data_IF_887994981815
#
_entry.id   IF_887994981815
#
_cell.length_a   1.000
_cell.length_b   1.000
_cell.length_c   1.000
_cell.angle_alpha   90.00
_cell.angle_beta   90.00
_cell.angle_gamma   90.00
#
_symmetry.space_group_name_H-M   'P 1'
#
loop_
_entity.id
_entity.type
_entity.pdbx_description
1 polymer ?
#
# COMPACT_ATOMS: atom_id res chain seq x y z
N UNK A 1 -57.96 -28.00 18.01
CA UNK A 1 -56.66 -28.32 18.60
C UNK A 1 -55.56 -28.96 17.27
N UNK A 2 -54.47 -27.99 17.27
CA UNK A 2 -53.04 -28.64 16.65
C UNK A 2 -53.15 -29.27 15.58
N UNK A 3 -52.96 -28.97 13.97
CA UNK A 3 -52.25 -29.85 13.23
C UNK A 3 -50.70 -30.21 13.26
N UNK A 4 -50.17 -31.66 13.18
CA UNK A 4 -49.04 -32.02 12.96
C UNK A 4 -48.73 -32.56 12.02
N UNK A 5 -47.76 -31.70 10.88
CA UNK A 5 -47.31 -32.30 10.15
C UNK A 5 -46.78 -33.70 10.19
N UNK A 6 -46.71 -34.45 9.33
CA UNK A 6 -45.90 -35.72 9.03
C UNK A 6 -44.42 -35.43 8.60
N UNK A 7 -43.23 -35.89 9.42
CA UNK A 7 -41.87 -35.21 9.22
C UNK A 7 -41.34 -36.75 8.53
N UNK A 8 -41.60 -36.28 6.78
CA UNK A 8 -40.99 -37.52 5.91
C UNK A 8 -39.41 -37.09 5.52
N UNK A 9 -38.90 -38.30 5.87
CA UNK A 9 -37.84 -38.44 4.51
C UNK A 9 -37.51 -37.86 4.04
N UNK A 10 -36.16 -37.14 4.81
CA UNK A 10 -34.92 -36.87 4.68
C UNK A 10 -33.60 -38.12 3.77
N UNK A 11 -33.96 -38.44 2.83
CA UNK A 11 -33.06 -39.60 2.30
C UNK A 11 -31.78 -39.19 2.64
N UNK A 12 -30.82 -40.14 3.42
CA UNK A 12 -29.51 -40.47 3.70
C UNK A 12 -28.42 -40.09 2.81
N UNK A 13 -28.94 -40.25 1.67
CA UNK A 13 -28.60 -39.30 0.18
C UNK A 13 -28.33 -37.73 0.45
N UNK A 14 -29.45 -37.24 0.63
CA UNK A 14 -29.91 -35.87 0.75
C UNK A 14 -29.17 -34.81 2.00
N UNK A 15 -29.17 -35.86 2.85
CA UNK A 15 -28.58 -35.08 4.37
C UNK A 15 -26.85 -35.46 3.84
N UNK A 16 -26.75 -36.33 3.09
CA UNK A 16 -25.18 -36.22 2.40
C UNK A 16 -24.62 -35.31 1.41
N UNK A 17 -25.70 -34.65 0.57
CA UNK A 17 -25.03 -33.84 -0.54
C UNK A 17 -25.68 -32.13 0.08
N UNK A 18 -26.37 -32.31 0.79
CA UNK A 18 -26.72 -30.75 1.63
C UNK A 18 -25.57 -30.92 2.52
N UNK A 19 -24.91 -31.96 3.48
CA UNK A 19 -23.65 -31.64 4.57
C UNK A 19 -22.19 -31.30 3.53
N UNK A 20 -22.24 -31.89 2.22
CA UNK A 20 -20.97 -31.40 1.55
C UNK A 20 -20.85 -29.65 0.85
N UNK A 21 -22.60 -29.62 0.57
CA UNK A 21 -22.62 -27.92 0.01
C UNK A 21 -22.32 -27.38 1.19
N UNK A 22 -22.91 -27.40 2.59
CA UNK A 22 -22.60 -26.54 3.41
C UNK A 22 -21.21 -26.28 3.65
N UNK A 23 -20.00 -28.01 3.60
CA UNK A 23 -19.25 -27.79 4.14
C UNK A 23 -18.01 -26.88 3.31
N UNK A 24 -18.63 -27.33 1.46
CA UNK A 24 -17.78 -25.83 0.85
C UNK A 24 -18.21 -24.52 0.98
N UNK A 25 -19.14 -24.13 1.60
CA UNK A 25 -19.15 -22.89 1.80
C UNK A 25 -18.35 -22.38 2.88
N UNK A 26 -18.54 -22.79 4.09
CA UNK A 26 -17.51 -23.03 5.20
C UNK A 26 -16.26 -23.03 4.82
N UNK A 27 -15.69 -23.70 4.25
CA UNK A 27 -14.71 -23.78 3.67
C UNK A 27 -14.04 -22.70 2.82
N UNK A 28 -14.70 -21.93 1.76
CA UNK A 28 -14.91 -20.62 0.66
C UNK A 28 -14.89 -19.88 1.76
N UNK A 29 -15.45 -19.15 2.73
CA UNK A 29 -15.64 -18.53 3.91
C UNK A 29 -13.96 -18.82 4.39
N UNK A 30 -14.09 -19.63 5.00
CA UNK A 30 -12.43 -20.19 6.03
C UNK A 30 -11.20 -19.96 5.55
N UNK A 31 -11.07 -19.75 3.56
CA UNK A 31 -10.03 -19.77 2.89
C UNK A 31 -9.97 -18.46 2.61
N UNK A 32 -10.91 -17.57 2.79
CA UNK A 32 -11.41 -16.70 2.36
C UNK A 32 -10.40 -15.43 3.67
N UNK A 33 -11.06 -15.94 5.14
CA UNK A 33 -10.48 -15.29 5.75
C UNK A 33 -9.39 -15.28 6.49
N UNK A 34 -8.58 -16.44 6.00
CA UNK A 34 -7.45 -16.27 6.48
C UNK A 34 -6.19 -16.18 5.43
N UNK A 35 -6.24 -15.51 4.27
CA UNK A 35 -5.68 -15.23 3.12
C UNK A 35 -4.93 -13.56 3.85
N UNK A 36 -5.36 -13.10 5.11
CA UNK A 36 -4.22 -12.37 5.33
C UNK A 36 -3.32 -12.49 6.93
N UNK A 37 -2.91 -13.92 6.65
CA UNK A 37 -2.49 -14.13 7.90
C UNK A 37 -0.67 -15.25 7.77
N UNK A 38 -0.62 -15.34 6.22
CA UNK A 38 0.87 -15.84 5.93
C UNK A 38 0.67 -16.00 4.34
N UNK A 39 1.38 -14.72 3.71
CA UNK A 39 2.37 -14.80 2.51
C UNK A 39 3.20 -14.08 2.81
N UNK A 40 4.45 -13.87 3.82
CA UNK A 40 5.69 -14.41 2.58
C UNK A 40 6.58 -13.25 2.43
N UNK A 41 6.58 -12.29 3.62
CA UNK A 41 8.29 -11.82 3.23
C UNK A 41 9.13 -12.74 2.42
N UNK A 42 9.78 -12.68 1.45
CA UNK A 42 10.65 -13.69 0.59
C UNK A 42 10.12 -13.96 -0.54
N UNK A 43 9.36 -13.14 -1.65
CA UNK A 43 10.73 -13.14 -3.44
C UNK A 43 9.88 -12.46 -4.22
N UNK A 44 9.59 -10.78 -3.85
CA UNK A 44 9.55 -10.20 -4.70
C UNK A 44 9.47 -8.50 -4.71
N UNK A 45 10.58 -8.11 -4.92
CA UNK A 45 10.87 -6.38 -4.81
C UNK A 45 9.84 -5.28 -5.32
N UNK A 46 8.70 -5.13 -4.25
CA UNK A 46 8.10 -4.25 -3.99
C UNK A 46 8.52 -3.27 -3.08
N UNK A 47 9.48 -2.68 -2.86
CA UNK A 47 9.92 -1.09 -3.23
C UNK A 47 8.79 -0.88 -2.88
N UNK A 48 8.37 -0.95 -1.60
CA UNK A 48 7.70 0.41 -0.47
C UNK A 48 8.40 0.36 -0.14
N UNK A 49 9.32 1.46 -0.83
CA UNK A 49 10.49 2.82 -0.75
C UNK A 49 9.52 3.46 -0.06
N UNK A 50 9.18 3.04 1.49
CA UNK A 50 8.44 4.90 2.20
C UNK A 50 9.87 5.38 2.11
N UNK A 51 9.52 6.69 1.69
CA UNK A 51 10.07 7.70 1.85
C UNK A 51 10.81 7.56 3.47
N UNK A 52 11.98 7.36 3.59
CA UNK A 52 12.13 6.95 4.96
C UNK A 52 13.46 7.70 5.27
N UNK A 53 14.17 8.95 4.26
CA UNK A 53 14.54 10.02 4.17
C UNK A 53 13.89 11.44 5.30
N UNK A 54 15.09 11.83 5.63
CA UNK A 54 15.06 13.39 6.00
C UNK A 54 13.80 14.35 5.07
N UNK A 55 12.67 14.69 5.27
CA UNK A 55 12.09 15.60 4.42
C UNK A 55 12.99 16.31 3.76
N UNK A 56 13.08 16.26 2.15
CA UNK A 56 13.97 17.05 1.42
C UNK A 56 15.52 16.41 1.34
N UNK A 57 15.94 15.14 1.77
CA UNK A 57 16.74 14.62 0.86
C UNK A 57 15.53 13.23 0.06
N UNK A 58 15.85 14.00 -1.51
CA UNK A 58 14.99 13.56 -2.49
C UNK A 58 15.88 12.46 -3.53
N UNK A 59 17.30 12.40 -3.07
CA UNK A 59 17.85 11.22 -3.55
C UNK A 59 18.82 10.05 -2.79
N UNK A 60 17.81 10.17 -1.37
CA UNK A 60 17.31 9.04 -0.75
C UNK A 60 19.16 8.60 -0.38
N UNK A 61 19.80 9.51 -0.09
CA UNK A 61 21.47 9.23 0.36
C UNK A 61 21.64 9.41 1.33
N UNK A 62 20.28 9.86 2.58
CA UNK A 62 20.50 10.30 3.88
C UNK A 62 21.10 11.83 4.54
N UNK A 63 21.26 12.33 3.64
CA UNK A 63 21.58 14.08 3.56
C UNK A 63 21.38 15.10 2.78
N UNK A 64 20.46 15.67 3.59
CA UNK A 64 19.81 17.00 2.73
C UNK A 64 20.56 18.13 2.43
N UNK A 65 20.99 18.16 0.80
CA UNK A 65 22.36 18.68 0.37
C UNK A 65 21.53 19.12 -0.88
N UNK A 66 22.54 20.29 -1.31
CA UNK A 66 22.80 20.89 -2.55
C UNK A 66 22.23 19.92 -4.16
N UNK A 67 22.35 18.33 -4.15
CA UNK A 67 22.22 17.40 -5.01
C UNK A 67 20.54 17.37 -5.20
N UNK A 68 19.94 17.65 -3.90
CA UNK A 68 18.61 17.40 -3.43
C UNK A 68 18.05 18.57 -4.21
N UNK A 69 18.43 19.80 -4.33
CA UNK A 69 17.88 20.78 -5.21
C UNK A 69 17.97 20.66 -6.12
N UNK A 70 19.05 20.38 -6.59
CA UNK A 70 19.61 20.40 -7.95
C UNK A 70 18.42 19.33 -8.89
N UNK A 71 17.97 18.24 -8.26
CA UNK A 71 16.87 17.05 -8.26
C UNK A 71 15.98 17.55 -8.41
N UNK A 72 15.30 18.24 -7.46
CA UNK A 72 14.08 19.06 -7.87
C UNK A 72 13.99 19.71 -8.69
N UNK A 73 14.87 21.05 -9.26
CA UNK A 73 15.06 21.57 -10.17
C UNK A 73 14.66 20.69 -11.45
N UNK A 74 15.51 19.50 -11.67
CA UNK A 74 15.43 18.48 -12.73
C UNK A 74 13.97 17.93 -13.49
N UNK A 75 13.31 18.34 -11.61
CA UNK A 75 12.05 17.63 -11.91
C UNK A 75 10.95 18.51 -12.39
N UNK A 76 10.99 19.73 -11.68
CA UNK A 76 10.14 21.25 -12.22
C UNK A 76 10.28 21.29 -13.88
N UNK A 77 11.89 21.35 -14.22
CA UNK A 77 12.18 21.38 -16.09
C UNK A 77 11.56 20.19 -16.75
N UNK A 78 11.04 18.83 -16.21
CA UNK A 78 10.79 17.67 -16.92
C UNK A 78 11.85 17.02 -17.20
N UNK A 79 12.72 17.51 -16.87
CA UNK A 79 14.52 16.76 -17.33
C UNK A 79 14.48 15.28 -16.86
N UNK A 80 13.85 15.22 -15.71
CA UNK A 80 13.58 13.53 -14.77
C UNK A 80 12.45 13.91 -14.24
N UNK A 81 11.69 12.60 -14.19
CA UNK A 81 10.68 11.89 -13.52
C UNK A 81 10.98 11.45 -12.14
N UNK A 82 9.91 11.92 -11.51
CA UNK A 82 10.04 11.69 -9.98
C UNK A 82 9.05 10.50 -9.58
N UNK A 83 9.94 9.55 -8.91
CA UNK A 83 9.44 8.24 -7.73
C UNK A 83 8.27 9.19 -6.94
N UNK A 84 6.85 8.59 -7.02
CA UNK A 84 5.89 8.64 -5.64
C UNK A 84 7.00 9.19 -4.26
N UNK A 85 7.97 8.29 -3.95
CA UNK A 85 8.47 8.73 -2.61
C UNK A 85 9.38 9.57 -2.76
N UNK A 86 10.35 10.12 -3.85
CA UNK A 86 10.89 11.60 -4.09
C UNK A 86 9.66 12.79 -4.03
N UNK A 87 8.26 12.38 -5.03
CA UNK A 87 7.39 13.13 -4.28
C UNK A 87 7.22 13.27 -3.46
N UNK A 88 7.07 12.51 -2.30
CA UNK A 88 6.72 13.38 -1.08
C UNK A 88 8.02 14.11 -0.68
N UNK A 89 9.32 13.57 -0.84
CA UNK A 89 10.24 14.13 -0.49
C UNK A 89 10.49 15.54 -0.51
N UNK A 90 10.44 15.79 -1.46
CA UNK A 90 10.40 16.79 -2.72
C UNK A 90 9.80 18.05 -2.08
N UNK A 91 8.01 17.56 -1.97
CA UNK A 91 7.33 18.52 -1.54
C UNK A 91 7.31 18.99 -0.13
N UNK A 92 8.43 20.12 0.46
CA UNK A 92 8.26 20.08 1.29
C UNK A 92 7.61 21.34 2.25
N UNK A 93 6.14 21.72 1.37
CA UNK A 93 5.46 22.36 1.54
C UNK A 93 3.99 22.10 1.69
N UNK A 94 3.62 20.79 0.75
CA UNK A 94 3.03 20.16 1.70
C UNK A 94 1.77 20.43 0.50
N UNK A 95 1.82 21.03 -0.66
CA UNK A 95 1.21 21.47 -1.49
C UNK A 95 0.79 20.81 -3.08
N UNK A 96 1.17 19.49 -2.51
CA UNK A 96 1.37 18.74 -3.82
C UNK A 96 2.03 18.66 -5.08
N UNK A 97 2.73 19.74 -5.50
CA UNK A 97 3.25 20.18 -6.68
C UNK A 97 5.21 19.98 -6.11
N UNK A 98 5.81 19.82 -7.45
CA UNK A 98 7.30 19.99 -7.01
C UNK A 98 7.35 21.40 -7.41
N UNK A 99 8.29 22.61 -7.02
CA UNK A 99 8.23 23.61 -7.80
C UNK A 99 8.91 23.88 -7.57
N UNK A 100 10.62 25.15 -8.21
CA UNK A 100 11.62 25.82 -7.25
C UNK A 100 11.17 26.22 -6.06
N UNK A 101 10.05 26.96 -5.57
CA UNK A 101 9.83 27.14 -4.22
C UNK A 101 10.54 26.17 -3.29
N UNK A 102 9.98 24.75 -3.33
CA UNK A 102 10.50 23.59 -2.84
C UNK A 102 12.31 23.85 -2.82
N UNK A 103 12.80 23.55 -3.50
CA UNK A 103 13.74 23.86 -3.89
C UNK A 103 14.76 24.98 -3.24
N UNK A 104 13.99 25.96 -3.16
CA UNK A 104 14.39 27.31 -2.49
C UNK A 104 14.50 26.69 -1.11
N UNK A 105 13.13 26.34 -0.29
CA UNK A 105 13.22 25.80 1.17
C UNK A 105 14.35 25.65 1.54
N UNK A 106 14.88 24.16 0.55
CA UNK A 106 15.98 23.39 0.81
C UNK A 106 17.12 23.71 1.08
N UNK A 107 17.29 24.94 0.12
CA UNK A 107 18.69 25.64 -0.23
C UNK A 107 18.63 26.77 1.06
N UNK A 108 17.61 27.61 1.34
CA UNK A 108 17.75 27.85 2.87
C UNK A 108 18.04 27.62 3.90
N UNK A 109 17.58 26.44 4.14
CA UNK A 109 17.81 25.25 5.10
C UNK A 109 19.08 24.72 5.43
N UNK A 110 19.92 24.56 4.56
CA UNK A 110 21.17 23.82 4.25
C UNK A 110 22.61 25.29 4.41
N UNK A 111 21.74 26.87 3.76
CA UNK A 111 22.47 27.82 3.76
C UNK A 111 22.24 28.42 5.56
N UNK A 112 21.53 28.09 6.34
CA UNK A 112 21.23 28.59 7.63
C UNK A 112 22.10 27.03 8.91
N UNK A 113 22.31 26.24 8.19
CA UNK A 113 23.02 24.80 8.92
C UNK A 113 24.48 25.66 9.50
#
# INVERSE_FOLDING_TARGET
MTKKHPRRFLSTRLVRSIALGTLCIIGSFALGIETTKEHLDTALRADVSQADGPVGDVNGDGTVDIKDVILILEFEQGLSTPTTDQRKLADVDHDYRITVQDALRIARAIALR
#
